data_IF_266815490683
#
_entry.id   IF_266815490683
#
_cell.length_a   1.000
_cell.length_b   1.000
_cell.length_c   1.000
_cell.angle_alpha   90.00
_cell.angle_beta   90.00
_cell.angle_gamma   90.00
#
_symmetry.space_group_name_H-M   'P 1'
#
loop_
_entity.id
_entity.type
_entity.pdbx_description
1 polymer ?
#
# COMPACT_ATOMS: atom_id res chain seq x y z
N UNK A 1 21.19 -10.20 13.45
CA UNK A 1 21.03 -9.87 12.79
C UNK A 1 19.77 -8.97 12.32
N UNK A 2 19.57 -7.80 10.87
CA UNK A 2 18.47 -7.25 10.68
C UNK A 2 17.77 -7.33 9.45
N UNK A 3 17.07 -8.35 9.40
CA UNK A 3 16.66 -9.40 8.07
C UNK A 3 15.13 -8.75 7.95
N UNK A 4 14.26 -8.89 6.61
CA UNK A 4 13.62 -8.45 5.94
C UNK A 4 12.70 -8.26 7.42
N UNK A 5 11.38 -7.72 7.57
CA UNK A 5 10.86 -7.62 8.83
C UNK A 5 11.45 -7.48 10.05
N UNK A 6 12.59 -7.23 10.81
CA UNK A 6 13.50 -6.94 11.45
C UNK A 6 13.98 -5.75 11.45
N UNK A 7 13.48 -4.48 10.89
CA UNK A 7 14.08 -3.07 10.80
C UNK A 7 12.74 -2.36 11.12
N UNK A 8 13.36 -1.43 11.65
CA UNK A 8 12.56 -0.10 12.10
C UNK A 8 12.51 0.98 11.90
N UNK A 9 11.41 1.45 11.00
CA UNK A 9 11.64 2.92 10.21
C UNK A 9 11.16 4.11 11.24
N UNK A 10 11.52 5.10 10.75
CA UNK A 10 11.21 6.84 11.60
C UNK A 10 9.34 6.54 10.47
N UNK A 11 8.43 7.42 11.74
CA UNK A 11 7.37 8.01 10.94
C UNK A 11 7.45 9.03 10.30
N UNK A 12 8.80 9.45 10.57
CA UNK A 12 8.54 11.08 9.38
C UNK A 12 9.14 10.69 8.07
N UNK A 13 9.38 9.24 7.68
CA UNK A 13 9.86 8.78 6.56
C UNK A 13 8.81 8.36 5.97
N UNK A 14 9.32 7.81 4.52
CA UNK A 14 8.33 7.21 3.70
C UNK A 14 8.37 5.46 3.94
N UNK A 15 6.69 5.03 4.48
CA UNK A 15 6.75 3.45 4.31
C UNK A 15 7.26 2.99 3.22
N UNK A 16 8.11 1.24 3.98
CA UNK A 16 8.38 0.40 3.04
C UNK A 16 7.38 -0.18 2.15
N UNK A 17 7.92 -0.91 1.53
CA UNK A 17 6.79 -1.74 0.15
C UNK A 17 6.49 -2.86 1.48
N UNK A 18 4.88 -2.77 1.11
CA UNK A 18 4.26 -3.89 1.96
C UNK A 18 4.60 -5.22 1.52
N UNK A 19 4.67 -6.06 1.75
CA UNK A 19 4.20 -7.38 1.03
C UNK A 19 3.59 -8.79 1.49
N UNK A 20 3.45 -8.90 0.41
CA UNK A 20 2.26 -10.67 0.73
C UNK A 20 2.53 -11.57 1.32
N UNK A 21 4.37 -12.29 1.59
CA UNK A 21 4.35 -13.08 2.32
C UNK A 21 5.71 -13.01 3.28
N UNK A 22 5.58 -11.74 3.52
CA UNK A 22 7.44 -11.43 4.08
C UNK A 22 6.79 -12.07 5.34
N UNK A 23 8.01 -12.16 6.20
CA UNK A 23 8.42 -13.11 7.51
C UNK A 23 8.79 -11.78 8.57
N UNK A 24 9.08 -12.26 9.67
CA UNK A 24 10.05 -11.69 10.46
C UNK A 24 9.10 -11.38 11.64
N UNK A 25 9.22 -10.31 12.78
CA UNK A 25 8.33 -10.21 13.82
C UNK A 25 7.46 -8.45 13.26
N UNK A 26 8.34 -8.32 11.95
CA UNK A 26 7.50 -6.74 11.22
C UNK A 26 7.01 -7.34 10.33
N UNK A 27 6.40 -8.65 10.11
CA UNK A 27 6.01 -9.10 9.16
C UNK A 27 4.77 -8.35 7.77
N UNK A 28 5.28 -8.37 6.90
CA UNK A 28 4.71 -7.96 5.42
C UNK A 28 4.34 -5.70 6.15
N UNK A 29 4.45 -5.43 6.91
CA UNK A 29 4.63 -4.11 6.96
C UNK A 29 5.81 -3.29 7.28
N UNK A 30 6.49 -4.56 7.89
CA UNK A 30 7.58 -3.86 8.81
C UNK A 30 7.30 -3.31 9.99
N UNK A 31 8.41 -2.50 10.60
CA UNK A 31 7.98 -1.96 12.24
C UNK A 31 8.32 -0.69 12.35
N UNK A 32 7.69 0.29 12.93
CA UNK A 32 7.72 1.67 12.99
C UNK A 32 7.41 2.19 14.44
N UNK A 33 8.82 3.12 14.75
CA UNK A 33 8.91 3.67 15.96
C UNK A 33 7.70 4.78 16.42
N UNK A 34 6.33 4.45 17.09
CA UNK A 34 5.19 5.41 17.17
C UNK A 34 4.82 5.71 18.56
N UNK A 35 5.55 7.29 19.05
CA UNK A 35 5.49 7.57 20.78
C UNK A 35 5.88 6.80 21.61
N UNK A 36 7.10 6.26 21.06
CA UNK A 36 7.90 5.54 22.01
C UNK A 36 7.55 4.19 21.82
N UNK A 37 7.18 3.31 21.10
CA UNK A 37 7.02 2.07 20.98
C UNK A 37 7.12 1.39 19.68
N UNK A 38 7.55 0.71 19.52
CA UNK A 38 8.08 -0.31 17.96
C UNK A 38 6.60 -1.16 17.88
N UNK A 39 6.40 -0.56 16.62
CA UNK A 39 5.19 -1.67 16.64
C UNK A 39 4.73 -1.92 14.70
N UNK A 40 3.72 -3.27 14.33
CA UNK A 40 3.58 -2.68 13.08
C UNK A 40 2.35 -2.38 12.90
N UNK A 41 2.18 -1.67 11.22
CA UNK A 41 1.17 -1.44 10.77
C UNK A 41 -0.40 -2.13 11.03
N UNK A 42 -1.29 -1.17 11.42
CA UNK A 42 -2.73 -1.64 11.30
C UNK A 42 -3.08 -1.75 10.28
N UNK A 43 -4.11 -2.84 9.84
CA UNK A 43 -4.62 -2.64 8.32
C UNK A 43 -5.10 -1.36 7.76
N UNK A 44 -5.84 -0.56 8.50
CA UNK A 44 -5.94 0.71 7.86
C UNK A 44 -4.78 1.59 7.94
N UNK A 45 -3.98 1.84 8.67
CA UNK A 45 -2.75 2.42 7.81
C UNK A 45 -2.18 1.86 6.82
N UNK A 46 -2.28 0.29 6.39
CA UNK A 46 -1.87 -0.16 5.40
C UNK A 46 -2.89 0.36 3.81
N UNK A 47 -4.39 0.74 4.60
CA UNK A 47 -5.14 1.08 3.56
C UNK A 47 -5.08 2.34 2.68
N UNK A 48 -4.56 3.09 4.02
CA UNK A 48 -4.49 4.75 3.53
C UNK A 48 -3.18 4.64 2.95
N UNK A 49 -1.92 4.29 3.15
CA UNK A 49 -0.62 4.02 2.59
C UNK A 49 -0.57 3.55 0.83
N UNK A 50 -1.94 2.63 1.00
CA UNK A 50 -1.97 2.23 -0.21
C UNK A 50 -3.12 3.06 -1.69
N UNK A 51 -3.60 3.94 -0.66
CA UNK A 51 -4.54 4.75 -1.22
C UNK A 51 -5.65 4.46 -1.43
N UNK A 52 -6.30 3.25 -1.06
CA UNK A 52 -7.73 3.17 -0.77
C UNK A 52 -8.44 4.06 -0.20
N UNK A 53 -10.14 3.97 -0.37
CA UNK A 53 -10.94 4.95 0.02
C UNK A 53 -11.27 4.86 1.53
N UNK A 54 -11.78 5.62 2.40
CA UNK A 54 -12.04 4.62 3.62
C UNK A 54 -13.19 3.79 3.89
N UNK A 55 -13.83 3.84 3.14
CA UNK A 55 -15.27 2.95 3.13
C UNK A 55 -14.87 1.80 2.69
N UNK A 56 -13.54 1.19 2.31
CA UNK A 56 -12.53 0.13 1.48
C UNK A 56 -13.27 -0.86 2.73
N UNK A 57 -13.71 -2.10 2.05
CA UNK A 57 -13.93 -3.42 3.20
C UNK A 57 -12.56 -4.16 3.24
N UNK A 58 -12.44 -4.57 4.73
CA UNK A 58 -11.48 -5.39 4.33
C UNK A 58 -11.91 -6.61 4.69
N UNK A 59 -11.00 -7.84 4.65
CA UNK A 59 -11.30 -9.34 5.37
C UNK A 59 -11.02 -8.99 6.95
N UNK A 60 -12.15 -10.20 7.26
CA UNK A 60 -12.35 -10.31 8.94
C UNK A 60 -10.57 -10.52 9.71
N UNK A 61 -9.91 -11.55 8.72
CA UNK A 61 -8.48 -11.72 9.09
C UNK A 61 -7.76 -10.19 8.84
N UNK A 62 -7.20 -10.32 9.90
CA UNK A 62 -5.63 -8.51 9.57
C UNK A 62 -4.82 -9.61 8.67
N UNK A 63 -4.18 -10.96 8.99
CA UNK A 63 -3.60 -11.73 8.37
C UNK A 63 -3.81 -11.78 6.93
N UNK A 64 -5.25 -11.85 6.21
CA UNK A 64 -5.28 -12.19 5.00
C UNK A 64 -5.46 -10.47 4.48
N UNK A 65 -5.77 -9.73 5.40
CA UNK A 65 -5.85 -8.03 4.55
C UNK A 65 -4.37 -7.84 4.30
N UNK A 66 -3.32 -7.73 5.18
CA UNK A 66 -1.60 -7.56 5.33
C UNK A 66 -1.76 -8.60 3.66
N UNK A 67 -2.04 -9.35 3.44
CA UNK A 67 -1.67 -10.21 1.94
C UNK A 67 -2.20 -9.57 0.92
N UNK A 68 -3.14 -9.62 1.00
CA UNK A 68 -4.22 -8.32 -0.08
C UNK A 68 -3.53 -7.81 -0.35
N UNK A 69 -3.38 -6.61 0.68
CA UNK A 69 -2.62 -5.23 0.73
C UNK A 69 -1.20 -5.34 -0.16
N UNK A 70 -0.19 -6.42 0.73
CA UNK A 70 0.85 -6.60 -0.06
C UNK A 70 1.13 -7.31 -1.46
N UNK A 71 0.09 -7.41 -1.75
CA UNK A 71 -0.33 -7.82 -3.06
C UNK A 71 -0.76 -6.94 -3.95
N UNK A 72 -1.42 -6.14 -3.77
CA UNK A 72 -2.24 -4.86 -4.16
C UNK A 72 -1.04 -3.70 -5.18
N UNK A 73 -1.89 -2.69 -5.68
CA UNK A 73 -1.58 -2.00 -6.18
C UNK A 73 -1.92 -0.40 -5.08
N UNK A 74 -0.63 0.35 -5.69
CA UNK A 74 -0.93 2.02 -5.52
C UNK A 74 -2.21 2.51 -6.35
N UNK A 75 -3.66 2.75 -5.47
CA UNK A 75 -4.80 3.30 -6.14
C UNK A 75 -4.54 4.86 -7.02
N UNK A 76 -4.14 5.62 -6.81
CA UNK A 76 -3.20 7.09 -7.09
C UNK A 76 -2.92 6.90 -8.37
N UNK A 77 -1.79 6.24 -8.34
CA UNK A 77 -0.88 5.93 -9.30
C UNK A 77 -1.99 4.88 -10.52
N UNK A 78 -2.81 3.86 -9.97
CA UNK A 78 -3.22 3.43 -11.29
C UNK A 78 -4.41 4.76 -11.65
N UNK A 79 -4.90 5.21 -10.79
CA UNK A 79 -5.85 6.11 -11.26
C UNK A 79 -5.47 6.91 -12.40
N UNK A 80 -4.18 8.01 -12.01
CA UNK A 80 -3.06 8.80 -13.26
C UNK A 80 -2.90 7.99 -14.60
N UNK A 81 -2.90 6.45 -14.43
CA UNK A 81 -2.54 5.94 -15.77
C UNK A 81 -3.70 5.65 -16.13
N UNK A 82 -4.33 4.81 -15.87
CA UNK A 82 -6.28 5.42 -16.41
C UNK A 82 -6.61 6.36 -17.36
N UNK A 83 -6.73 7.33 -16.56
CA UNK A 83 -6.24 9.06 -17.00
C UNK A 83 -5.96 9.42 -18.03
N UNK A 84 -4.66 9.01 -18.13
CA UNK A 84 -4.03 8.93 -19.73
C UNK A 84 -4.12 8.31 -20.45
N UNK A 85 -4.73 7.23 -20.37
CA UNK A 85 -5.36 5.88 -21.51
C UNK A 85 -6.28 6.81 -21.73
N UNK A 86 -7.90 7.62 -20.97
CA UNK A 86 -8.51 7.93 -21.54
C UNK A 86 -8.41 8.72 -22.13
N UNK A 87 -7.52 9.67 -21.92
CA UNK A 87 -7.16 11.22 -22.88
C UNK A 87 -6.25 10.69 -24.40
N UNK A 88 -5.68 9.48 -23.97
CA UNK A 88 -5.31 9.09 -25.55
C UNK A 88 -6.38 8.70 -26.77
N UNK A 89 -6.88 7.88 -25.67
CA UNK A 89 -8.00 7.41 -26.85
C UNK A 89 -9.15 8.43 -26.86
N UNK A 90 -9.87 9.37 -26.26
CA UNK A 90 -10.48 10.60 -26.59
C UNK A 90 -9.71 11.41 -27.46
N UNK A 91 -8.47 11.24 -27.99
CA UNK A 91 -8.20 12.60 -28.16
C UNK A 91 -8.16 11.95 -29.79
N UNK A 92 -8.29 10.46 -30.10
CA UNK A 92 -7.86 10.04 -31.42
C UNK A 92 -8.98 9.78 -32.54
N UNK A 93 -10.73 10.26 -31.56
CA UNK A 93 -11.83 10.53 -32.13
C UNK A 93 -11.84 11.81 -32.75
N UNK A 94 -11.42 12.73 -32.07
CA UNK A 94 -11.43 13.85 -32.86
C UNK A 94 -10.65 14.36 -34.15
N UNK A 95 -9.96 13.28 -34.59
CA UNK A 95 -9.30 13.85 -35.53
C UNK A 95 -9.63 12.78 -37.04
N UNK A 96 -11.41 12.07 -36.90
CA UNK A 96 -11.70 11.12 -38.22
C UNK A 96 -12.78 11.85 -38.66
N UNK A 97 -13.32 13.69 -38.52
CA UNK A 97 -13.97 14.41 -39.42
C UNK A 97 -13.37 15.11 -40.21
#
# INVERSE_FOLDING_TARGET
KGGQGERVYSTKGHAITLSAFGGGIGAKTGMYLVDGRVRRLHPEECRRLMGFPEDFYFHRSRNVSFKLFGNSVIVPVVSKIFHNIERSLFKKNLKAA
#
